data_IF_059996211465
#
_entry.id   IF_059996211465
#
_cell.length_a   1.000
_cell.length_b   1.000
_cell.length_c   1.000
_cell.angle_alpha   90.00
_cell.angle_beta   90.00
_cell.angle_gamma   90.00
#
_symmetry.space_group_name_H-M   'P 1'
#
loop_
_entity.id
_entity.type
_entity.pdbx_description
1 polymer ?
#
# COMPACT_ATOMS: atom_id res chain seq x y z
N UNK A 1 14.41 10.37 -7.59
CA UNK A 1 12.90 11.04 -6.77
C UNK A 1 13.26 11.32 -5.48
N UNK A 2 12.63 12.63 -5.39
CA UNK A 2 12.59 12.11 -3.44
C UNK A 2 11.28 11.44 -3.07
N UNK A 3 11.25 10.75 -2.34
CA UNK A 3 10.57 10.04 -1.10
C UNK A 3 9.69 10.89 -0.84
N UNK A 4 8.74 11.71 -0.93
CA UNK A 4 8.33 12.47 -0.27
C UNK A 4 6.75 12.12 -0.31
N UNK A 5 6.38 12.11 0.54
CA UNK A 5 4.82 11.11 0.76
C UNK A 5 4.61 9.60 1.07
N UNK A 6 5.80 8.65 0.95
CA UNK A 6 5.87 7.32 2.01
C UNK A 6 5.81 7.78 2.84
N UNK A 7 4.99 6.55 3.55
CA UNK A 7 5.09 6.60 4.80
C UNK A 7 5.58 5.26 5.72
N UNK A 8 6.72 5.59 6.29
CA UNK A 8 7.75 4.44 7.29
C UNK A 8 7.49 3.99 8.89
N UNK A 9 7.24 3.25 8.98
CA UNK A 9 6.29 2.82 10.36
C UNK A 9 6.51 1.15 10.61
N UNK A 10 6.31 0.83 11.71
CA UNK A 10 6.37 -0.45 12.31
C UNK A 10 4.68 -0.85 12.86
N UNK A 11 3.98 -1.80 12.26
CA UNK A 11 2.74 -2.18 12.68
C UNK A 11 3.01 -2.95 13.91
N UNK A 12 2.26 -2.90 15.41
CA UNK A 12 2.13 -3.70 15.93
C UNK A 12 0.55 -4.18 15.93
N UNK A 13 0.42 -5.71 16.67
CA UNK A 13 -1.05 -5.73 17.34
C UNK A 13 -0.86 -6.06 18.42
N UNK A 14 -2.03 -4.88 19.29
CA UNK A 14 -2.05 -5.27 21.14
C UNK A 14 -3.20 -5.79 21.58
N UNK A 15 -3.25 -6.45 23.02
CA UNK A 15 -4.35 -6.50 23.58
C UNK A 15 -5.65 -5.62 23.80
N UNK A 16 -6.30 -6.23 24.21
CA UNK A 16 -7.40 -5.16 25.52
C UNK A 16 -6.68 -4.41 26.30
N UNK A 17 -5.53 -4.46 26.81
CA UNK A 17 -4.47 -4.16 27.78
C UNK A 17 -3.54 -3.11 27.37
N UNK A 18 -3.61 -2.74 25.74
CA UNK A 18 -2.53 -1.71 25.09
C UNK A 18 -0.82 -2.84 24.91
N UNK A 19 -1.28 -3.94 25.41
CA UNK A 19 0.27 -4.51 25.36
C UNK A 19 0.51 -5.17 23.99
N UNK A 20 1.69 -4.95 23.41
CA UNK A 20 1.93 -5.40 22.21
C UNK A 20 2.47 -6.88 22.11
N UNK A 21 0.99 -7.85 21.76
CA UNK A 21 1.17 -9.20 21.50
C UNK A 21 1.72 -9.79 20.16
N UNK A 22 1.94 -9.12 19.06
CA UNK A 22 3.14 -9.30 18.00
C UNK A 22 3.19 -7.93 16.93
N UNK A 23 4.41 -7.53 16.61
CA UNK A 23 4.98 -6.74 15.90
C UNK A 23 4.83 -7.94 14.53
N UNK A 24 4.25 -6.73 13.74
CA UNK A 24 3.84 -7.67 12.16
C UNK A 24 5.07 -6.51 11.25
N UNK A 25 5.57 -7.76 10.54
CA UNK A 25 6.70 -6.71 8.96
C UNK A 25 6.13 -7.76 7.60
N UNK A 26 5.21 -6.77 6.61
CA UNK A 26 4.97 -7.75 5.63
C UNK A 26 6.61 -8.17 4.91
N UNK A 27 6.75 -9.14 4.13
CA UNK A 27 7.58 -9.53 3.26
C UNK A 27 7.51 -8.81 2.06
N UNK A 28 7.34 -7.67 1.91
CA UNK A 28 7.15 -6.97 0.51
C UNK A 28 7.97 -6.32 0.29
N UNK A 29 7.72 -5.93 -1.39
CA UNK A 29 9.14 -4.85 -2.02
C UNK A 29 8.79 -3.64 -1.75
N UNK A 30 7.24 -3.52 -1.19
CA UNK A 30 6.92 -1.87 -0.95
C UNK A 30 6.63 -1.50 0.20
N UNK A 31 5.97 -0.54 0.34
CA UNK A 31 5.99 0.27 1.58
C UNK A 31 4.75 0.53 1.97
N UNK A 32 4.21 -0.38 3.07
CA UNK A 32 3.08 -0.14 3.66
C UNK A 32 2.87 1.22 4.16
N UNK A 33 1.13 1.58 3.57
CA UNK A 33 0.65 2.52 4.02
C UNK A 33 0.08 2.41 5.80
N UNK A 34 0.25 3.80 6.61
CA UNK A 34 -0.36 3.22 7.81
C UNK A 34 -1.96 3.70 8.26
N UNK A 35 -2.21 4.13 7.01
CA UNK A 35 -3.43 4.22 6.88
C UNK A 35 -5.09 3.30 6.93
N UNK A 36 -4.79 2.61 6.88
CA UNK A 36 -5.39 0.85 6.46
C UNK A 36 -4.80 -0.46 7.28
N UNK A 37 -5.18 -0.98 8.52
CA UNK A 37 -4.81 -2.20 9.11
C UNK A 37 -5.41 -3.06 9.33
N UNK A 38 -6.25 -4.42 8.67
CA UNK A 38 -7.48 -5.19 9.10
C UNK A 38 -7.40 -6.15 9.04
N UNK A 39 -7.75 -7.10 10.33
CA UNK A 39 -7.17 -8.20 10.76
C UNK A 39 -8.13 -9.09 10.37
N UNK A 40 -8.07 -10.27 9.32
CA UNK A 40 -9.26 -11.26 8.76
C UNK A 40 -8.88 -12.34 9.56
N UNK A 41 -9.88 -12.71 10.06
CA UNK A 41 -10.10 -14.14 11.08
C UNK A 41 -8.73 -14.53 12.24
N UNK A 42 -7.98 -13.54 12.16
CA UNK A 42 -6.50 -13.51 13.24
C UNK A 42 -5.74 -14.48 12.56
N UNK A 43 -5.98 -14.33 11.29
CA UNK A 43 -4.51 -15.05 10.32
C UNK A 43 -4.19 -14.33 9.76
N UNK A 44 -4.43 -13.62 9.06
CA UNK A 44 -3.84 -12.26 7.55
C UNK A 44 -4.42 -11.04 7.96
N UNK A 45 -3.62 -10.27 7.16
CA UNK A 45 -3.96 -8.87 7.12
C UNK A 45 -3.99 -8.25 5.87
N UNK A 46 -5.11 -7.56 5.85
CA UNK A 46 -5.28 -7.04 4.21
C UNK A 46 -4.40 -5.49 4.84
N UNK A 47 -4.00 -5.23 3.90
CA UNK A 47 -2.88 -3.82 4.18
C UNK A 47 -2.80 -3.00 2.99
N UNK A 48 -3.37 -1.58 2.77
CA UNK A 48 -2.66 -0.77 1.96
C UNK A 48 -1.48 -0.68 1.60
N UNK A 49 -0.69 -0.67 0.54
CA UNK A 49 0.73 -0.80 -0.24
C UNK A 49 0.86 -0.44 -1.11
N UNK A 50 1.01 1.24 -1.67
CA UNK A 50 1.03 2.27 -2.48
C UNK A 50 2.19 1.98 -3.16
N UNK A 51 1.80 1.36 -4.68
CA UNK A 51 2.63 1.36 -5.81
C UNK A 51 3.61 3.09 -6.35
N UNK A 52 4.63 3.20 -6.27
CA UNK A 52 5.04 4.56 -7.39
C UNK A 52 5.22 3.84 -8.44
N UNK A 53 4.79 4.30 -9.44
CA UNK A 53 5.07 3.80 -10.94
C UNK A 53 5.00 4.94 -12.18
N UNK A 54 6.46 4.63 -12.55
CA UNK A 54 6.89 5.74 -13.93
C UNK A 54 5.06 5.19 -14.98
N UNK A 55 4.71 6.66 -15.14
CA UNK A 55 3.62 6.54 -16.12
C UNK A 55 3.35 7.80 -16.78
N UNK A 56 3.59 7.51 -18.12
CA UNK A 56 2.90 8.99 -19.45
C UNK A 56 1.43 9.06 -18.56
N UNK A 57 1.78 10.66 -18.24
CA UNK A 57 0.35 11.38 -17.79
C UNK A 57 -0.09 12.23 -19.17
N UNK A 58 0.63 12.47 -19.98
CA UNK A 58 0.37 13.24 -21.17
C UNK A 58 -1.35 13.25 -21.78
N UNK A 59 -1.58 11.63 -21.68
CA UNK A 59 -2.75 11.58 -22.30
C UNK A 59 -3.77 11.70 -21.27
N UNK A 60 -3.53 12.13 -20.31
CA UNK A 60 -5.00 12.51 -18.60
C UNK A 60 -4.73 14.14 -18.55
N UNK A 61 -4.10 15.27 -19.37
CA UNK A 61 -3.47 16.48 -19.40
C UNK A 61 -2.64 17.23 -18.17
N UNK A 62 -1.59 15.43 -18.33
CA UNK A 62 -0.41 15.71 -17.57
C UNK A 62 0.48 16.50 -18.58
N UNK A 63 1.44 17.68 -17.69
CA UNK A 63 2.61 17.75 -18.47
C UNK A 63 3.98 17.04 -18.54
N UNK A 64 4.80 17.38 -18.61
CA UNK A 64 6.08 16.54 -18.99
C UNK A 64 6.78 15.98 -18.19
N UNK A 65 6.80 17.14 -17.20
CA UNK A 65 7.20 16.65 -15.64
C UNK A 65 6.80 15.83 -14.88
N UNK A 66 5.22 15.18 -15.20
CA UNK A 66 4.24 14.51 -14.51
C UNK A 66 4.45 13.09 -14.86
N UNK A 67 5.60 12.62 -14.77
CA UNK A 67 5.87 11.10 -15.45
C UNK A 67 6.09 10.04 -14.54
N UNK A 68 4.93 10.28 -13.23
CA UNK A 68 4.97 9.05 -12.50
C UNK A 68 3.74 9.07 -12.05
N UNK A 69 2.40 7.91 -11.61
CA UNK A 69 1.62 8.10 -10.15
C UNK A 69 2.01 7.02 -9.25
N UNK A 70 1.12 7.59 -8.01
CA UNK A 70 0.76 6.70 -7.24
C UNK A 70 -0.46 5.94 -7.36
N UNK A 71 -0.16 4.58 -7.64
CA UNK A 71 -1.61 3.32 -7.78
C UNK A 71 -1.85 3.28 -6.32
N UNK A 72 -3.20 3.38 -6.25
CA UNK A 72 -3.93 2.69 -5.36
C UNK A 72 -3.78 1.36 -4.78
N UNK A 73 -2.84 0.56 -4.02
CA UNK A 73 -2.76 -0.94 -4.23
C UNK A 73 -3.40 -1.17 -2.90
N UNK A 74 -3.01 -2.61 -2.57
CA UNK A 74 -3.48 -3.90 -1.07
C UNK A 74 -2.84 -4.74 -1.52
N UNK A 75 -2.44 -5.22 -0.21
CA UNK A 75 -2.09 -6.78 0.23
C UNK A 75 -2.34 -7.06 0.96
N UNK A 76 -2.49 -8.83 0.73
CA UNK A 76 -3.35 -10.21 1.74
C UNK A 76 -1.95 -10.33 2.27
N UNK A 77 -1.57 -10.52 3.59
CA UNK A 77 -0.39 -10.84 4.61
C UNK A 77 -0.09 -11.80 5.42
N UNK A 78 -0.19 -12.89 5.19
CA UNK A 78 0.14 -13.99 6.28
C UNK A 78 0.88 -13.47 8.24
N UNK A 79 0.04 -13.55 9.04
CA UNK A 79 0.59 -12.66 10.34
C UNK A 79 0.97 -13.22 10.96
N UNK A 80 1.51 -14.87 10.62
CA UNK A 80 2.81 -15.38 11.13
C UNK A 80 3.81 -15.61 10.82
N UNK A 81 4.35 -15.45 8.96
CA UNK A 81 5.36 -15.73 8.51
C UNK A 81 5.67 -14.19 7.80
N UNK A 82 4.77 -13.22 7.88
CA UNK A 82 5.17 -12.05 7.04
C UNK A 82 4.81 -12.17 5.53
N UNK A 83 4.57 -13.11 4.92
CA UNK A 83 4.14 -13.93 3.36
C UNK A 83 3.12 -12.99 2.92
N UNK A 84 3.29 -12.12 1.78
CA UNK A 84 2.47 -11.16 1.15
C UNK A 84 1.92 -12.59 0.27
N UNK A 85 0.28 -13.16 0.31
CA UNK A 85 -0.60 -14.23 -0.45
C UNK A 85 -0.70 -13.31 -1.70
N UNK A 86 -1.39 -12.18 -1.82
CA UNK A 86 -2.23 -11.57 -2.72
C UNK A 86 -1.67 -10.02 -2.64
N UNK A 87 -1.50 -9.57 -3.59
CA UNK A 87 -1.20 -8.44 -4.03
C UNK A 87 -2.31 -8.08 -5.15
N UNK A 88 -2.72 -6.87 -5.12
CA UNK A 88 -3.75 -6.02 -6.31
C UNK A 88 -3.12 -4.70 -6.45
N UNK A 89 -2.90 -4.48 -7.81
CA UNK A 89 -2.63 -2.80 -8.27
C UNK A 89 -3.61 -2.15 -9.46
N UNK A 90 -4.36 -1.13 -8.66
CA UNK A 90 -5.19 -0.53 -9.27
C UNK A 90 -4.81 -0.09 -11.12
N UNK A 91 -3.68 0.06 -11.33
CA UNK A 91 -3.43 0.22 -13.15
C UNK A 91 -3.27 -1.01 -13.58
N UNK A 92 -4.29 -2.36 -13.45
CA UNK A 92 -3.89 -3.35 -14.20
C UNK A 92 -5.65 -3.28 -14.29
N UNK A 93 -6.79 -2.59 -13.62
CA UNK A 93 -7.86 -2.48 -13.58
C UNK A 93 -8.47 -1.40 -13.49
N UNK A 94 -7.97 0.22 -13.41
CA UNK A 94 -8.42 0.58 -13.32
C UNK A 94 -7.93 2.22 -14.41
N UNK A 95 -8.40 2.78 -15.04
CA UNK A 95 -8.30 4.01 -16.02
C UNK A 95 -7.39 4.95 -14.78
N UNK A 96 -6.30 5.11 -14.84
CA UNK A 96 -6.04 6.67 -14.46
C UNK A 96 -6.63 7.84 -14.35
N UNK A 97 -7.96 8.16 -15.74
CA UNK A 97 -8.99 9.09 -16.18
C UNK A 97 -9.70 9.24 -14.44
N UNK A 98 -10.03 7.86 -13.83
CA UNK A 98 -10.78 8.33 -12.95
C UNK A 98 -10.46 8.73 -11.46
N UNK A 99 -9.03 9.30 -11.89
CA UNK A 99 -8.13 9.88 -10.61
C UNK A 99 -8.75 11.20 -10.37
N UNK A 100 -9.20 11.52 -9.31
CA UNK A 100 -9.36 12.75 -8.72
C UNK A 100 -7.86 14.23 -8.83
N UNK A 101 -8.30 14.76 -10.73
CA UNK A 101 -7.32 15.70 -10.68
C UNK A 101 -7.32 16.60 -9.83
N UNK A 102 -6.29 17.67 -9.04
CA UNK A 102 -6.94 18.67 -8.89
C UNK A 102 -7.17 19.57 -9.65
#
# INVERSE_FOLDING_TARGET
MKECGLMHGNYGIPDDNYKFIKNFQARSHHHLSVHEFLVLDGKTILIESPIITIHDLQPYNGEKEQDWILAGSFQEVDIETGGVLFEWNSLEHVDPSYSALP
#
